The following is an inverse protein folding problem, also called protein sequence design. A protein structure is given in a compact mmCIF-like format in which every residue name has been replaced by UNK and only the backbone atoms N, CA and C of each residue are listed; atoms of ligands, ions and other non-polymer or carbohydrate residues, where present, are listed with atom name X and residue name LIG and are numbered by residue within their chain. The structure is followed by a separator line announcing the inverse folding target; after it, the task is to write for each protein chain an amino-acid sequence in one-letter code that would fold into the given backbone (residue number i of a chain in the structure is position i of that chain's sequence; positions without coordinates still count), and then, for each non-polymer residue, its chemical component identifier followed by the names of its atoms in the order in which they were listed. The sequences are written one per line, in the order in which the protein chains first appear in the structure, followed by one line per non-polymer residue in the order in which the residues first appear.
data_IF_549461516768
#
_entry.id   IF_549461516768
#
_cell.length_a   1.000
_cell.length_b   1.000
_cell.length_c   1.000
_cell.angle_alpha   90.00
_cell.angle_beta   90.00
_cell.angle_gamma   90.00
#
_symmetry.space_group_name_H-M   'P 1'
#
loop_
_entity.id
_entity.type
_entity.pdbx_description
1 polymer ?
#
# COMPACT_ATOMS: atom_id res chain seq x y z
N UNK A 1 36.68 16.31 33.33
CA UNK A 1 35.52 16.71 32.02
C UNK A 1 34.68 15.80 31.95
N UNK A 2 33.15 15.83 31.98
CA UNK A 2 32.13 14.93 31.90
C UNK A 2 31.98 14.49 30.51
N UNK A 3 31.42 13.13 30.65
CA UNK A 3 31.76 12.01 29.78
C UNK A 3 30.45 12.49 29.00
N UNK A 4 30.01 12.68 27.51
CA UNK A 4 28.86 12.41 26.38
C UNK A 4 28.60 11.20 26.86
N UNK A 5 26.72 11.14 26.66
CA UNK A 5 26.51 9.97 26.32
C UNK A 5 26.13 9.13 25.25
N UNK A 6 26.02 7.82 25.19
CA UNK A 6 25.97 7.52 23.74
C UNK A 6 23.83 7.92 23.39
N UNK A 7 23.69 8.39 22.55
CA UNK A 7 22.38 8.70 22.13
C UNK A 7 21.87 7.13 20.76
N UNK A 8 20.98 6.32 21.84
CA UNK A 8 20.73 5.32 21.57
C UNK A 8 19.49 6.02 20.13
N UNK A 9 20.00 4.93 19.12
CA UNK A 9 19.34 5.00 17.93
C UNK A 9 18.00 4.12 18.11
N UNK A 10 16.95 4.59 18.58
CA UNK A 10 15.61 3.91 18.28
C UNK A 10 15.11 3.38 17.24
N UNK A 11 14.84 2.18 17.57
CA UNK A 11 14.25 1.44 16.05
C UNK A 11 13.23 1.89 15.64
N UNK A 12 13.24 1.69 14.42
CA UNK A 12 11.90 2.27 13.92
C UNK A 12 10.76 1.35 14.45
N UNK A 13 10.83 0.45 14.75
CA UNK A 13 9.81 -0.59 15.26
C UNK A 13 8.50 0.13 16.55
N UNK A 14 9.12 1.52 17.23
CA UNK A 14 8.02 1.45 17.99
C UNK A 14 7.89 3.05 18.12
N UNK A 15 7.13 3.49 16.97
CA UNK A 15 6.21 4.35 17.07
C UNK A 15 4.68 3.51 17.06
N UNK A 16 4.37 3.77 18.40
CA UNK A 16 2.59 3.81 18.93
C UNK A 16 2.68 4.22 17.78
N UNK A 17 1.50 4.07 17.26
CA UNK A 17 0.65 4.89 16.21
C UNK A 17 -0.60 5.81 16.93
N UNK A 18 0.05 7.27 17.29
CA UNK A 18 -0.86 8.04 17.43
C UNK A 18 -1.91 8.39 16.09
N UNK A 19 -3.30 8.04 16.66
CA UNK A 19 -4.45 7.97 16.04
C UNK A 19 -4.22 9.37 14.83
N UNK A 20 -3.74 9.04 13.78
CA UNK A 20 -3.58 10.28 12.51
C UNK A 20 -4.58 10.70 12.32
N UNK A 21 -5.14 12.19 12.56
CA UNK A 21 -6.22 13.07 11.95
C UNK A 21 -6.74 12.21 10.67
N UNK A 22 -8.33 11.80 10.20
CA UNK A 22 -8.13 11.15 9.45
C UNK A 22 -8.19 12.26 8.19
N UNK A 23 -8.06 11.83 6.99
CA UNK A 23 -7.62 12.61 5.61
C UNK A 23 -8.95 12.46 4.85
N UNK A 24 -10.21 11.69 5.81
CA UNK A 24 -11.21 11.54 4.56
C UNK A 24 -11.77 12.90 4.42
N UNK A 25 -11.99 13.90 4.44
CA UNK A 25 -12.74 15.23 4.31
C UNK A 25 -11.75 15.88 3.25
N UNK A 26 -10.31 15.62 3.05
CA UNK A 26 -9.22 16.50 2.15
C UNK A 26 -9.54 16.50 0.87
N UNK A 27 -9.69 17.32 0.54
CA UNK A 27 -9.82 17.85 -1.67
C UNK A 27 -8.54 16.79 -1.93
N UNK A 28 -7.43 16.63 -1.59
CA UNK A 28 -6.75 15.78 -2.19
C UNK A 28 -7.14 14.44 -2.26
N UNK A 29 -6.67 13.69 -3.17
CA UNK A 29 -7.34 12.54 -3.49
C UNK A 29 -6.46 11.58 -2.90
N UNK A 30 -4.75 11.77 -3.37
CA UNK A 30 -3.51 11.36 -2.76
C UNK A 30 -3.70 11.09 -1.16
N UNK A 31 -3.95 12.26 -0.75
CA UNK A 31 -4.18 11.98 0.77
C UNK A 31 -5.20 11.18 1.73
N UNK A 32 -6.12 11.17 0.83
CA UNK A 32 -7.68 10.17 1.40
C UNK A 32 -6.69 8.41 0.84
N UNK A 33 -5.99 8.58 -0.20
CA UNK A 33 -5.58 7.26 -0.29
C UNK A 33 -4.64 6.90 0.71
N UNK A 34 -3.94 7.70 0.99
CA UNK A 34 -2.61 7.45 2.33
C UNK A 34 -3.38 7.20 3.60
N UNK A 35 -4.53 7.80 3.74
CA UNK A 35 -5.46 7.60 5.35
C UNK A 35 -5.73 6.06 4.88
N UNK A 36 -5.60 5.14 4.03
CA UNK A 36 -5.68 3.44 3.98
C UNK A 36 -4.75 2.62 3.72
N UNK A 37 -3.76 3.24 2.74
CA UNK A 37 -2.95 2.59 2.19
C UNK A 37 -1.60 3.19 2.39
N UNK A 38 -1.41 4.23 3.21
CA UNK A 38 0.26 4.98 3.81
C UNK A 38 0.68 3.80 4.57
N UNK A 39 0.15 2.89 5.06
CA UNK A 39 1.20 2.81 6.32
C UNK A 39 2.17 1.19 5.66
N UNK A 40 3.14 0.61 5.97
CA UNK A 40 3.85 -0.41 5.70
C UNK A 40 3.29 -1.23 5.40
N UNK A 41 2.39 -1.73 6.60
CA UNK A 41 1.76 -3.41 6.28
C UNK A 41 0.73 -3.60 4.87
N UNK A 42 -0.06 -2.15 4.79
CA UNK A 42 -1.55 -2.03 4.54
C UNK A 42 -1.05 -2.64 2.80
N UNK A 43 -0.26 -1.72 2.09
CA UNK A 43 0.17 -2.57 0.73
C UNK A 43 0.64 -3.76 0.75
N UNK A 44 1.81 -4.74 1.42
CA UNK A 44 1.80 -5.65 1.64
C UNK A 44 0.95 -6.66 1.88
N UNK A 45 -0.04 -6.29 2.99
CA UNK A 45 -1.59 -7.40 2.63
C UNK A 45 -2.10 -7.30 1.22
N UNK A 46 -2.37 -6.53 0.95
CA UNK A 46 -2.94 -6.16 -0.46
C UNK A 46 -1.85 -7.09 -1.63
N UNK A 47 -0.36 -6.54 -1.12
CA UNK A 47 0.69 -7.16 -2.05
C UNK A 47 0.03 -9.38 -1.94
N UNK A 48 -0.08 -9.58 -0.85
CA UNK A 48 0.38 -11.24 -0.49
C UNK A 48 -1.36 -11.73 -1.55
N UNK A 49 -2.41 -10.99 -0.97
CA UNK A 49 -3.35 -10.84 -1.59
C UNK A 49 -3.45 -11.58 -3.05
N UNK A 50 -2.64 -10.60 -3.86
CA UNK A 50 -2.37 -10.76 -5.18
C UNK A 50 -2.14 -12.09 -5.52
N UNK A 51 -1.36 -12.20 -4.56
CA UNK A 51 -0.04 -13.54 -4.61
C UNK A 51 -0.81 -14.99 -4.59
N UNK A 52 -2.55 -14.49 -4.00
CA UNK A 52 -3.20 -15.77 -3.46
C UNK A 52 -3.62 -16.05 -2.42
N UNK A 53 -3.04 -15.53 -0.89
CA UNK A 53 -2.93 -15.79 0.57
C UNK A 53 -4.13 -14.63 0.80
N UNK A 54 -5.20 -15.90 1.64
CA UNK A 54 -6.39 -15.61 1.81
C UNK A 54 -6.76 -15.35 3.47
N UNK A 55 -5.93 -16.13 4.15
CA UNK A 55 -6.29 -16.69 5.57
C UNK A 55 -4.96 -15.54 6.20
N UNK A 56 -5.74 -15.17 7.58
CA UNK A 56 -5.25 -14.35 8.84
C UNK A 56 -3.76 -15.41 8.86
N UNK A 57 -3.93 -16.65 8.86
CA UNK A 57 -2.43 -17.68 9.28
C UNK A 57 -1.51 -17.10 8.17
N UNK A 58 -1.81 -17.14 7.31
CA UNK A 58 -0.81 -17.50 5.71
C UNK A 58 -0.29 -15.51 5.81
N UNK A 59 -1.18 -14.80 5.79
CA UNK A 59 -0.67 -13.42 5.71
C UNK A 59 0.24 -12.96 7.16
N UNK A 60 -0.09 -13.25 8.27
CA UNK A 60 0.79 -13.38 9.37
C UNK A 60 2.26 -14.25 9.16
N UNK A 61 2.20 -15.72 8.66
CA UNK A 61 3.23 -16.52 8.24
C UNK A 61 4.48 -15.77 6.92
N UNK A 62 3.53 -14.81 6.25
CA UNK A 62 4.43 -14.40 4.88
C UNK A 62 4.89 -12.95 5.30
N UNK A 63 4.22 -11.91 6.03
CA UNK A 63 4.43 -11.01 6.76
C UNK A 63 5.48 -10.91 7.86
N UNK A 64 5.52 -11.95 8.87
CA UNK A 64 5.94 -11.96 9.98
C UNK A 64 5.99 -10.69 10.85
N UNK A 65 4.49 -10.18 11.07
CA UNK A 65 3.90 -9.63 11.50
C UNK A 65 2.91 -9.58 12.77
N UNK A 66 3.12 -8.68 14.18
CA UNK A 66 2.35 -9.20 14.95
C UNK A 66 1.35 -9.44 14.91
N UNK A 67 0.27 -10.20 15.26
CA UNK A 67 -1.05 -10.50 15.16
C UNK A 67 -2.27 -9.40 15.69
N UNK A 68 -1.58 -8.64 16.82
CA UNK A 68 -2.68 -7.58 16.78
C UNK A 68 -2.39 -6.28 15.27
N UNK A 69 -1.55 -6.26 15.46
CA UNK A 69 -0.92 -5.27 13.91
C UNK A 69 -1.66 -5.74 12.87
N UNK A 70 -1.56 -7.22 12.76
CA UNK A 70 -2.16 -7.55 11.20
C UNK A 70 -4.04 -7.53 11.41
N UNK A 71 -4.14 -7.59 12.64
CA UNK A 71 -5.76 -7.86 13.16
C UNK A 71 -6.25 -6.59 12.69
N UNK A 72 -5.70 -5.25 13.31
CA UNK A 72 -5.97 -4.11 13.05
C UNK A 72 -5.77 -3.19 11.62
N UNK A 73 -4.93 -3.63 11.09
CA UNK A 73 -4.88 -3.61 9.27
C UNK A 73 -5.78 -3.88 8.80
N UNK A 74 -6.24 -5.22 8.80
CA UNK A 74 -7.48 -6.59 8.24
C UNK A 74 -8.32 -5.41 8.49
N UNK A 75 -8.52 -5.09 9.80
CA UNK A 75 -10.02 -4.61 9.90
C UNK A 75 -10.25 -3.29 9.12
N UNK A 76 -9.19 -2.78 9.41
CA UNK A 76 -8.93 -1.11 8.88
C UNK A 76 -9.10 -1.60 7.34
N UNK A 77 -8.30 -2.43 6.61
CA UNK A 77 -9.03 -2.50 5.01
C UNK A 77 -10.13 -3.31 4.57
N UNK A 78 -11.08 -4.13 5.43
CA UNK A 78 -12.29 -4.11 5.29
C UNK A 78 -13.30 -3.24 5.47
N UNK A 79 -13.35 -2.09 6.84
CA UNK A 79 -13.50 -1.08 6.98
C UNK A 79 -13.40 -0.27 6.39
N UNK A 80 -12.67 -0.04 5.14
CA UNK A 80 -12.63 0.72 3.96
C UNK A 80 -13.16 -0.04 2.69
N UNK A 81 -13.41 -1.33 2.97
CA UNK A 81 -13.73 -1.76 1.87
C UNK A 81 -12.96 -2.45 0.52
N UNK A 82 -11.64 -2.46 1.14
CA UNK A 82 -10.46 -2.80 0.15
C UNK A 82 -10.95 -4.49 0.06
N UNK A 83 -11.03 -5.17 1.28
CA UNK A 83 -11.11 -6.38 1.27
C UNK A 83 -13.07 -6.72 1.56
N UNK A 84 -13.68 -7.80 1.62
CA UNK A 84 -14.83 -8.51 1.84
C UNK A 84 -14.33 -9.72 3.17
N UNK A 85 -14.98 -10.04 4.03
CA UNK A 85 -14.43 -11.26 4.84
C UNK A 85 -15.62 -12.82 4.35
N UNK A 86 -15.50 -13.40 3.66
CA UNK A 86 -16.07 -14.71 3.17
C UNK A 86 -15.94 -15.72 3.64
N UNK A 87 -17.04 -16.74 4.01
CA UNK A 87 -16.55 -18.15 4.38
C UNK A 87 -15.97 -18.87 3.51
N UNK A 88 -14.74 -19.92 4.51
CA UNK A 88 -13.72 -20.64 3.94
C UNK A 88 -14.36 -21.01 2.39
N UNK A 89 -13.61 -21.18 1.60
CA UNK A 89 -14.27 -22.04 -0.01
C UNK A 89 -14.23 -23.78 -0.02
N UNK A 90 -12.92 -24.06 1.18
CA UNK A 90 -12.66 -25.56 1.57
C UNK A 90 -13.69 -26.33 2.40
N UNK A 91 -14.92 -25.30 2.74
CA UNK A 91 -16.01 -25.82 3.79
C UNK A 91 -15.56 -25.64 5.05
N UNK A 92 -15.01 -25.57 5.49
CA UNK A 92 -14.15 -25.52 7.10
C UNK A 92 -15.00 -24.10 7.82
N UNK A 93 -14.92 -24.13 9.06
CA UNK A 93 -15.94 -22.73 9.94
C UNK A 93 -14.15 -21.59 9.89
N UNK A 94 -13.69 -21.25 8.65
CA UNK A 94 -12.59 -20.38 8.45
C UNK A 94 -13.27 -19.20 7.69
N UNK A 95 -12.66 -18.15 7.76
CA UNK A 95 -12.67 -16.78 6.97
C UNK A 95 -11.76 -16.78 6.43
N UNK A 96 -11.82 -15.98 4.94
CA UNK A 96 -10.90 -15.74 4.06
C UNK A 96 -11.72 -14.03 3.94
N UNK A 97 -10.09 -13.19 3.11
CA UNK A 97 -10.17 -12.10 3.15
C UNK A 97 -10.41 -12.25 1.60
N UNK A 98 -11.28 -11.70 0.95
CA UNK A 98 -10.98 -11.13 -0.91
C UNK A 98 -11.09 -10.09 -0.80
N UNK A 99 -10.51 -9.95 -2.48
CA UNK A 99 -10.03 -8.37 -2.80
C UNK A 99 -11.71 -8.18 -3.31
N UNK A 100 -11.83 -6.74 -2.94
CA UNK A 100 -13.23 -6.08 -3.42
C UNK A 100 -12.60 -5.82 -4.93
N UNK A 101 -13.56 -5.28 -5.83
CA UNK A 101 -13.45 -4.21 -6.66
C UNK A 101 -12.59 -3.38 -6.57
N UNK A 102 -12.89 -2.58 -5.80
CA UNK A 102 -11.95 -1.07 -4.91
C UNK A 102 -10.36 -1.95 -4.58
N UNK A 103 -10.31 -2.50 -4.21
CA UNK A 103 -9.09 -3.47 -3.56
C UNK A 103 -8.36 -4.05 -4.99
N UNK A 104 -9.29 -4.62 -5.81
CA UNK A 104 -8.56 -5.47 -7.09
C UNK A 104 -8.09 -3.79 -8.03
N UNK A 105 -8.58 -2.61 -7.62
CA UNK A 105 -7.95 -1.47 -8.12
C UNK A 105 -6.65 -0.77 -7.81
N UNK A 106 -6.14 -1.38 -6.55
CA UNK A 106 -4.68 -1.45 -6.04
C UNK A 106 -3.59 -1.69 -7.04
N UNK A 107 -4.03 -2.81 -7.47
CA UNK A 107 -2.76 -3.77 -8.55
C UNK A 107 -2.03 -2.96 -9.57
N UNK A 108 -2.36 -1.85 -9.79
CA UNK A 108 -1.31 -0.59 -11.11
C UNK A 108 -0.44 -0.47 -9.70
N UNK A 109 -0.71 0.07 -8.16
CA UNK A 109 -0.29 0.56 -7.50
C UNK A 109 1.08 -0.38 -6.73
N UNK A 110 0.72 -1.56 -6.07
CA UNK A 110 1.55 -2.21 -6.35
C UNK A 110 2.58 -2.13 -7.59
N UNK A 111 2.11 -2.38 -8.72
CA UNK A 111 3.03 -2.54 -9.74
C UNK A 111 3.96 -1.54 -9.98
N UNK A 112 3.51 -0.70 -9.70
CA UNK A 112 4.51 0.61 -9.70
C UNK A 112 5.37 0.97 -8.28
N UNK A 113 5.01 0.16 -7.53
CA UNK A 113 6.13 0.56 -5.97
C UNK A 113 7.08 -0.85 -6.56
N UNK A 114 6.67 -1.70 -6.57
CA UNK A 114 7.80 -3.00 -7.51
C UNK A 114 8.77 -2.52 -8.00
N UNK A 115 8.10 -2.02 -9.30
CA UNK A 115 9.02 -1.63 -10.60
C UNK A 115 10.02 -0.44 -10.08
N UNK A 116 9.38 0.40 -8.97
CA UNK A 116 10.41 1.83 -8.44
C UNK A 116 11.11 0.79 -7.43
N UNK A 117 10.92 -0.12 -6.86
CA UNK A 117 11.83 -0.82 -6.00
C UNK A 117 13.24 -1.41 -6.79
N UNK A 118 12.71 -2.36 -7.74
CA UNK A 118 13.34 -2.74 -8.07
C UNK A 118 14.25 -2.06 -9.16
N UNK A 119 14.34 -1.10 -9.04
CA UNK A 119 14.96 -0.21 -9.73
C UNK A 119 15.94 1.03 -9.15
N UNK A 120 15.70 0.58 -7.61
CA UNK A 120 16.57 1.79 -7.08
C UNK A 120 16.97 1.45 -5.34
N UNK A 121 16.05 0.21 -5.26
CA UNK A 121 17.06 -0.22 -4.09
C UNK A 121 17.46 -1.47 -3.80
N UNK A 122 17.74 -2.06 -5.05
CA UNK A 122 18.50 -3.40 -5.11
C UNK A 122 20.12 -2.92 -5.50
N UNK A 123 20.93 -3.41 -4.83
CA UNK A 123 22.44 -3.43 -5.59
C UNK A 123 22.49 -4.12 -6.79
N UNK A 124 23.34 -3.75 -7.77
CA UNK A 124 24.00 -4.33 -9.12
C UNK A 124 24.36 -5.83 -8.86
N UNK A 125 23.21 -6.61 -9.40
CA UNK A 125 23.18 -8.21 -9.28
C UNK A 125 22.77 -8.64 -8.35
N UNK A 126 21.72 -8.37 -7.51
CA UNK A 126 21.47 -8.39 -5.96
C UNK A 126 19.73 -9.48 -6.76
N UNK A 127 19.61 -10.43 -6.37
CA UNK A 127 18.44 -11.34 -6.88
C UNK A 127 17.47 -10.37 -5.90
N UNK A 128 16.49 -10.48 -6.67
CA UNK A 128 14.63 -10.20 -5.82
C UNK A 128 13.94 -10.59 -7.23
N UNK A 129 12.38 -10.75 -6.57
CA UNK A 129 11.66 -10.95 -7.06
C UNK A 129 11.10 -10.39 -8.25
N UNK A 130 10.52 -10.95 -9.23
CA UNK A 130 10.08 -10.47 -10.69
C UNK A 130 8.55 -10.97 -11.11
N UNK A 131 7.89 -9.89 -11.36
CA UNK A 131 6.46 -9.73 -11.46
C UNK A 131 6.10 -10.74 -12.91
N UNK A 132 5.72 -11.61 -13.22
CA UNK A 132 5.72 -12.65 -14.94
C UNK A 132 4.18 -12.22 -15.37
N UNK A 133 4.04 -12.26 -16.53
CA UNK A 133 2.74 -12.87 -16.82
C UNK A 133 2.72 -14.65 -16.57
N UNK A 134 1.37 -14.85 -15.91
CA UNK A 134 1.37 -16.58 -16.11
C UNK A 134 1.36 -17.38 -16.82
N UNK A 135 1.16 -16.53 -17.98
CA UNK A 135 0.49 -17.25 -19.38
C UNK A 135 2.14 -17.58 -20.36
N UNK A 136 3.33 -16.68 -20.01
CA UNK A 136 4.24 -16.45 -21.27
C UNK A 136 5.45 -16.76 -20.12
N UNK A 137 5.44 -16.80 -18.63
CA UNK A 137 6.70 -16.33 -17.61
C UNK A 137 7.23 -15.05 -18.05
N UNK A 138 7.06 -14.37 -18.98
CA UNK A 138 7.87 -13.01 -18.97
C UNK A 138 7.39 -11.93 -17.91
N UNK A 139 8.17 -11.06 -17.62
CA UNK A 139 8.54 -10.03 -16.96
C UNK A 139 7.76 -8.55 -17.62
N UNK A 140 6.67 -8.66 -16.42
CA UNK A 140 6.10 -7.33 -16.93
C UNK A 140 6.32 -6.07 -17.20
N UNK A 141 6.20 -5.37 -18.73
CA UNK A 141 7.09 -4.22 -18.98
C UNK A 141 6.59 -2.97 -18.00
N UNK A 142 7.87 -2.24 -18.19
CA UNK A 142 7.57 -1.37 -17.38
C UNK A 142 6.57 -0.16 -17.23
N UNK A 143 5.22 -0.31 -16.40
CA UNK A 143 4.52 0.75 -16.67
C UNK A 143 4.87 2.30 -16.95
N UNK A 144 4.10 2.87 -17.73
CA UNK A 144 4.15 4.30 -18.42
C UNK A 144 3.34 5.36 -18.43
N UNK A 145 3.48 6.14 -17.97
CA UNK A 145 2.31 7.13 -18.01
C UNK A 145 2.27 8.18 -19.19
N UNK A 146 1.32 7.96 -20.07
CA UNK A 146 0.67 8.12 -21.76
C UNK A 146 -0.03 9.21 -21.51
N UNK A 147 0.08 10.41 -22.68
CA UNK A 147 -1.41 11.65 -22.82
C UNK A 147 -2.04 10.11 -23.64
N UNK A 148 -3.18 10.74 -24.23
CA UNK A 148 -4.17 10.37 -25.20
C UNK A 148 -3.45 9.74 -26.77
N UNK A 149 -2.67 11.02 -27.33
CA UNK A 149 -1.74 10.86 -28.29
C UNK A 149 -0.37 9.39 -27.83
N UNK A 150 -0.54 9.13 -26.76
CA UNK A 150 0.45 7.69 -26.74
C UNK A 150 2.11 8.59 -26.36
N UNK A 151 2.44 9.67 -26.68
CA UNK A 151 3.17 10.95 -26.06
C UNK A 151 3.78 10.58 -24.36
N UNK A 152 4.96 10.24 -23.71
CA UNK A 152 5.27 10.08 -22.54
C UNK A 152 5.01 11.30 -21.73
N UNK A 153 3.88 10.96 -20.56
CA UNK A 153 3.98 11.92 -19.66
C UNK A 153 5.36 12.55 -18.44
N UNK A 154 5.24 13.89 -18.17
CA UNK A 154 6.57 13.89 -17.06
C UNK A 154 6.14 14.92 -16.30
N UNK A 155 6.26 14.58 -14.74
CA UNK A 155 5.90 15.95 -13.90
C UNK A 155 6.02 17.12 -14.63
N UNK A 156 6.66 17.71 -15.07
CA UNK A 156 7.21 19.20 -15.04
C UNK A 156 6.21 19.39 -16.30
N UNK A 157 5.52 18.42 -17.13
CA UNK A 157 4.57 18.91 -17.88
C UNK A 157 3.13 18.95 -17.45
N UNK A 158 2.99 18.66 -16.26
CA UNK A 158 1.86 18.27 -15.34
C UNK A 158 1.49 19.37 -14.33
N UNK A 159 0.30 20.03 -14.17
CA UNK A 159 -0.34 20.51 -13.32
C UNK A 159 -1.60 20.11 -12.54
N UNK A 160 -1.39 19.87 -10.91
CA UNK A 160 -2.69 20.02 -10.30
C UNK A 160 -3.52 21.25 -10.00
N UNK A 161 -4.81 20.77 -10.51
CA UNK A 161 -5.23 22.09 -10.71
C UNK A 161 -6.19 21.88 -9.38
N UNK A 162 -6.15 22.74 -8.25
CA UNK A 162 -6.51 22.35 -6.76
C UNK A 162 -7.85 23.39 -7.18
N UNK A 163 -8.88 22.52 -6.18
CA UNK A 163 -10.20 22.92 -5.95
C UNK A 163 -9.95 24.14 -4.35
N UNK A 164 -10.22 25.22 -4.62
CA UNK A 164 -10.17 26.08 -3.40
C UNK A 164 -10.79 25.83 -2.71
N UNK A 165 -10.29 25.64 -1.24
CA UNK A 165 -11.72 25.60 -0.27
C UNK A 165 -12.23 27.00 0.24
N UNK A 166 -13.27 26.54 -0.72
CA UNK A 166 -14.37 28.01 -0.30
C UNK A 166 -14.86 28.44 1.02
N UNK A 167 -14.37 27.21 1.76
CA UNK A 167 -14.81 26.86 3.58
C UNK A 167 -13.84 28.21 4.34
N UNK A 168 -13.11 28.29 3.62
CA UNK A 168 -11.85 29.21 4.40
C UNK A 168 -12.75 30.69 4.17
N UNK A 169 -13.06 31.74 3.15
CA UNK A 169 -13.20 32.74 2.78
C UNK A 169 -14.72 32.96 3.90
N UNK A 170 -15.42 32.28 4.23
CA UNK A 170 -16.63 32.55 4.60
C UNK A 170 -16.45 33.10 6.59
N UNK A 171 -15.14 32.89 6.47
CA UNK A 171 -14.76 33.11 8.21
C UNK A 171 -14.02 34.25 9.06
N UNK A 172 -13.84 35.42 7.74
CA UNK A 172 -13.59 36.78 7.76
C UNK A 172 -14.65 37.85 7.83
#
# INVERSE_FOLDING_TARGET
MAGMPAKAAGTIAERKMARQKSLADSPCPVARATDIVGDRWALLIVRDAFDGVRRFGDFRASLGVASNILSDRLKMLVDAGVFDVVPASDGTAYQEYVLTKKGEGLFPVIVMLRQWGEANLFARGERHSVLVDRGTGRAIRKLALRHDDGRPVRAADTVVRKVDDEASASRR
#
